data_IF_901151107491
#
_entry.id   IF_901151107491
#
_cell.length_a   1.000
_cell.length_b   1.000
_cell.length_c   1.000
_cell.angle_alpha   90.00
_cell.angle_beta   90.00
_cell.angle_gamma   90.00
#
_symmetry.space_group_name_H-M   'P 1'
#
loop_
_entity.id
_entity.type
_entity.pdbx_description
1 polymer ?
#
# COMPACT_ATOMS: atom_id res chain seq x y z
N UNK A 1 22.45 -51.10 0.73
CA UNK A 1 21.17 -50.73 2.34
C UNK A 1 20.81 -49.27 2.29
N UNK A 2 19.57 -49.44 2.19
CA UNK A 2 18.85 -48.28 2.81
C UNK A 2 18.89 -47.68 3.99
N UNK A 3 18.79 -46.21 4.45
CA UNK A 3 18.13 -45.94 5.73
C UNK A 3 18.02 -44.52 5.15
N UNK A 4 16.76 -44.03 4.55
CA UNK A 4 15.04 -43.56 5.49
C UNK A 4 15.30 -42.12 5.61
N UNK A 5 14.31 -41.75 4.89
CA UNK A 5 13.97 -40.94 4.82
C UNK A 5 12.68 -40.01 5.70
N UNK A 6 13.08 -39.18 6.82
CA UNK A 6 12.14 -39.02 7.55
C UNK A 6 11.74 -37.48 7.04
N UNK A 7 10.37 -37.72 5.84
CA UNK A 7 9.27 -36.96 5.67
C UNK A 7 8.42 -36.31 6.68
N UNK A 8 8.54 -35.26 7.52
CA UNK A 8 7.66 -34.86 8.29
C UNK A 8 5.88 -34.48 7.36
N UNK A 9 5.21 -35.58 7.18
CA UNK A 9 3.97 -35.33 6.73
C UNK A 9 2.36 -34.96 8.06
N UNK A 10 2.48 -33.85 7.61
CA UNK A 10 1.67 -33.18 8.45
C UNK A 10 0.04 -33.53 8.18
N UNK A 11 -0.37 -34.37 8.91
CA UNK A 11 -2.02 -35.17 8.56
C UNK A 11 -2.78 -34.07 8.81
N UNK A 12 -3.71 -32.96 7.88
CA UNK A 12 -4.84 -32.58 8.53
C UNK A 12 -5.78 -33.21 8.33
N UNK A 13 -5.77 -34.00 9.83
CA UNK A 13 -7.42 -34.43 10.33
C UNK A 13 -8.64 -33.30 9.94
N UNK A 14 -9.32 -33.54 9.02
CA UNK A 14 -10.47 -32.57 8.51
C UNK A 14 -11.69 -32.56 9.46
N UNK A 15 -11.49 -31.34 9.82
CA UNK A 15 -13.03 -30.58 10.10
C UNK A 15 -13.47 -29.77 9.44
N UNK A 16 -14.53 -29.94 8.50
CA UNK A 16 -14.93 -28.68 7.46
C UNK A 16 -14.57 -27.53 7.61
N UNK A 17 -13.56 -26.31 7.60
CA UNK A 17 -14.22 -25.34 7.64
C UNK A 17 -14.73 -24.34 6.39
N UNK A 18 -15.83 -24.36 6.37
CA UNK A 18 -16.60 -23.37 5.35
C UNK A 18 -15.21 -22.00 5.14
N UNK A 19 -14.37 -21.81 3.94
CA UNK A 19 -13.52 -21.22 3.71
C UNK A 19 -14.54 -19.80 3.42
N UNK A 20 -14.66 -18.70 4.63
CA UNK A 20 -15.20 -17.67 3.87
C UNK A 20 -15.28 -16.92 2.87
N UNK A 21 -16.05 -16.44 1.70
CA UNK A 21 -15.77 -16.13 0.24
C UNK A 21 -15.06 -14.70 0.07
N UNK A 22 -14.26 -14.02 1.08
CA UNK A 22 -14.14 -12.86 1.26
C UNK A 22 -12.44 -13.01 0.92
N UNK A 23 -11.75 -14.01 1.06
CA UNK A 23 -10.06 -14.08 1.07
C UNK A 23 -9.91 -12.84 0.06
N UNK A 24 -9.25 -12.07 0.20
CA UNK A 24 -9.00 -11.02 -0.49
C UNK A 24 -7.58 -11.89 -1.31
N UNK A 25 -7.05 -11.69 -2.81
CA UNK A 25 -6.60 -12.18 -3.57
C UNK A 25 -5.21 -12.76 -3.78
N UNK A 26 -4.58 -11.99 -2.33
CA UNK A 26 -3.21 -11.31 -2.26
C UNK A 26 -2.59 -12.25 -1.81
N UNK A 27 -3.31 -13.12 -0.49
CA UNK A 27 -2.72 -14.08 0.28
C UNK A 27 -1.58 -14.91 0.34
N UNK A 28 -1.43 -15.42 -0.91
CA UNK A 28 -0.55 -16.78 -1.35
C UNK A 28 0.96 -16.01 -1.08
N UNK A 29 1.57 -14.80 -1.46
CA UNK A 29 2.40 -14.33 -2.15
C UNK A 29 3.40 -13.53 -1.16
N UNK A 30 2.53 -13.15 0.18
CA UNK A 30 2.59 -11.72 1.02
C UNK A 30 3.07 -12.88 2.03
N UNK A 31 4.30 -13.36 2.63
CA UNK A 31 5.12 -13.91 3.63
C UNK A 31 6.31 -14.66 3.47
N UNK A 32 6.72 -15.20 1.96
CA UNK A 32 8.18 -15.32 2.15
C UNK A 32 9.24 -14.43 2.04
N UNK A 33 10.32 -14.30 2.72
CA UNK A 33 11.31 -14.07 2.26
C UNK A 33 11.85 -13.61 0.65
N UNK A 34 12.59 -12.27 0.37
CA UNK A 34 12.73 -12.32 -1.30
C UNK A 34 13.43 -13.38 -1.74
N UNK A 35 14.28 -13.97 -0.99
CA UNK A 35 15.27 -14.86 -1.86
C UNK A 35 14.24 -15.90 -2.13
N UNK A 36 13.36 -16.20 -1.47
CA UNK A 36 12.02 -17.79 -2.00
C UNK A 36 11.49 -16.98 -2.76
N UNK A 37 11.06 -15.85 -3.01
CA UNK A 37 9.72 -15.29 -3.84
C UNK A 37 10.49 -15.27 -5.17
N UNK A 38 11.13 -16.85 -6.33
CA UNK A 38 10.52 -17.04 -7.32
C UNK A 38 9.61 -16.60 -7.59
N UNK A 39 9.26 -16.47 -9.00
CA UNK A 39 7.81 -16.86 -10.06
C UNK A 39 8.72 -17.39 -11.35
N UNK A 40 9.21 -18.66 -10.79
CA UNK A 40 9.32 -19.95 -11.63
C UNK A 40 8.51 -19.85 -12.76
N UNK A 41 6.97 -19.51 -12.24
CA UNK A 41 5.93 -19.60 -13.38
C UNK A 41 5.80 -18.87 -14.71
N UNK A 42 6.85 -17.55 -14.11
CA UNK A 42 6.74 -16.31 -15.78
C UNK A 42 6.57 -16.76 -17.10
N UNK A 43 7.82 -17.50 -17.09
CA UNK A 43 8.05 -18.05 -18.29
C UNK A 43 6.91 -18.92 -18.82
N UNK A 44 6.59 -20.11 -18.29
CA UNK A 44 5.35 -21.26 -18.58
C UNK A 44 3.92 -19.77 -18.39
N UNK A 45 3.83 -18.61 -17.61
CA UNK A 45 2.88 -17.91 -17.96
C UNK A 45 2.71 -17.33 -19.34
N UNK A 46 3.89 -16.79 -20.14
CA UNK A 46 4.01 -16.76 -21.16
C UNK A 46 3.75 -17.17 -22.19
N UNK A 47 4.44 -18.87 -22.26
CA UNK A 47 4.34 -19.92 -22.89
C UNK A 47 3.05 -20.06 -23.01
N UNK A 48 2.26 -20.55 -22.04
CA UNK A 48 0.53 -20.34 -22.18
C UNK A 48 -0.40 -19.18 -22.48
N UNK A 49 -0.22 -18.16 -22.27
CA UNK A 49 -0.85 -16.60 -23.05
C UNK A 49 -0.48 -17.11 -24.79
N UNK A 50 1.02 -17.32 -24.67
CA UNK A 50 1.21 -17.81 -26.58
C UNK A 50 0.56 -18.52 -26.90
N UNK A 51 0.28 -19.87 -26.46
CA UNK A 51 -0.30 -21.02 -26.99
C UNK A 51 -1.63 -20.55 -26.96
N UNK A 52 -2.43 -19.88 -25.59
CA UNK A 52 -3.84 -19.88 -25.63
C UNK A 52 -4.17 -18.78 -26.99
N UNK A 53 -3.33 -17.70 -27.43
CA UNK A 53 -3.33 -17.12 -28.37
C UNK A 53 -3.55 -17.19 -29.87
N UNK A 54 -2.14 -18.83 -29.96
CA UNK A 54 -2.51 -19.51 -30.96
C UNK A 54 -3.92 -20.35 -31.41
N UNK A 55 -3.78 -20.81 -30.19
CA UNK A 55 -5.49 -21.61 -29.97
C UNK A 55 -6.35 -20.74 -29.79
N UNK A 56 -6.80 -19.53 -30.30
CA UNK A 56 -7.57 -19.06 -30.17
C UNK A 56 -8.60 -18.93 -29.00
N UNK A 57 -7.89 -19.21 -28.01
CA UNK A 57 -8.49 -19.57 -26.65
C UNK A 57 -8.77 -18.08 -25.58
N UNK A 58 -8.14 -16.93 -26.26
CA UNK A 58 -7.89 -15.87 -25.65
C UNK A 58 -7.96 -15.14 -23.95
N UNK A 59 -7.19 -16.36 -23.42
CA UNK A 59 -6.88 -16.32 -21.99
C UNK A 59 -6.23 -14.88 -21.85
N UNK A 60 -5.01 -14.21 -22.77
CA UNK A 60 -4.36 -13.10 -22.42
C UNK A 60 -6.13 -11.86 -21.95
N UNK A 61 -6.76 -12.18 -22.69
CA UNK A 61 -8.10 -11.29 -22.70
C UNK A 61 -8.96 -11.40 -21.23
N UNK A 62 -8.70 -12.22 -20.44
CA UNK A 62 -9.02 -12.58 -19.04
C UNK A 62 -8.49 -12.28 -17.86
N UNK A 63 -6.68 -11.92 -18.29
CA UNK A 63 -6.08 -10.97 -17.27
C UNK A 63 -6.22 -9.73 -17.11
N UNK A 64 -6.58 -9.15 -16.15
CA UNK A 64 -7.11 -8.14 -15.23
C UNK A 64 -6.23 -7.46 -14.28
N UNK A 65 -5.22 -8.35 -14.10
CA UNK A 65 -4.66 -7.96 -12.37
C UNK A 65 -3.42 -8.63 -13.04
N UNK A 66 -2.04 -7.34 -12.71
CA UNK A 66 -0.76 -7.62 -12.98
C UNK A 66 -0.40 -7.47 -11.17
N UNK A 67 0.85 -7.82 -10.89
CA UNK A 67 1.19 -7.44 -9.66
C UNK A 67 3.25 -7.44 -10.07
N UNK A 68 4.08 -6.36 -9.81
CA UNK A 68 4.98 -6.70 -9.67
C UNK A 68 5.92 -6.47 -8.71
N UNK A 69 6.58 -7.59 -8.38
CA UNK A 69 7.44 -7.44 -6.96
C UNK A 69 8.93 -7.42 -7.57
N UNK A 70 9.66 -6.56 -6.94
CA UNK A 70 11.32 -6.21 -7.24
C UNK A 70 12.05 -7.04 -7.02
N UNK A 71 11.49 -7.82 -6.10
CA UNK A 71 12.52 -9.49 -5.60
C UNK A 71 12.56 -10.04 -6.58
N UNK A 72 11.28 -10.49 -7.75
CA UNK A 72 11.70 -11.08 -8.66
C UNK A 72 13.01 -10.60 -9.61
N UNK A 73 12.96 -9.36 -9.41
CA UNK A 73 14.40 -9.19 -10.86
C UNK A 73 15.45 -9.79 -10.14
N UNK A 74 15.65 -8.34 -8.93
CA UNK A 74 17.05 -8.63 -8.07
C UNK A 74 16.57 -8.93 -6.51
N UNK A 75 17.31 -10.31 -5.95
CA UNK A 75 17.68 -10.01 -4.49
C UNK A 75 18.67 -10.14 -3.74
N UNK A 76 18.36 -10.19 -2.65
CA UNK A 76 19.76 -9.80 -2.06
C UNK A 76 19.82 -11.40 -0.84
N UNK A 77 21.00 -12.47 -0.84
CA UNK A 77 20.85 -13.54 -0.19
C UNK A 77 22.10 -13.04 0.40
N UNK A 78 22.02 -13.59 2.28
CA UNK A 78 23.05 -13.91 2.90
C UNK A 78 23.49 -14.75 2.64
N UNK A 79 24.97 -14.82 2.47
CA UNK A 79 25.84 -15.98 2.41
C UNK A 79 27.12 -16.11 3.17
N UNK A 80 27.56 -17.50 3.39
CA UNK A 80 28.71 -17.14 4.39
C UNK A 80 29.79 -17.38 3.57
N UNK A 81 30.67 -16.40 4.14
CA UNK A 81 31.96 -16.44 2.94
C UNK A 81 33.09 -17.12 2.98
N UNK A 82 33.17 -18.15 2.01
CA UNK A 82 34.12 -18.91 2.12
C UNK A 82 35.56 -19.09 2.66
N UNK A 83 36.01 -17.68 2.79
CA UNK A 83 37.27 -16.93 3.41
C UNK A 83 37.19 -16.20 4.55
N UNK A 84 36.24 -15.64 4.74
CA UNK A 84 36.21 -14.96 6.26
C UNK A 84 35.08 -15.76 6.95
N UNK A 85 34.91 -16.18 6.91
CA UNK A 85 33.35 -17.25 7.78
C UNK A 85 32.32 -16.18 8.14
N UNK A 86 32.40 -14.63 7.89
CA UNK A 86 31.69 -13.93 8.02
C UNK A 86 30.40 -13.88 7.16
N UNK A 87 29.60 -13.64 7.55
CA UNK A 87 27.67 -13.12 6.30
C UNK A 87 28.09 -12.21 5.43
N UNK A 88 27.85 -12.55 4.31
CA UNK A 88 28.10 -11.60 2.86
C UNK A 88 26.91 -11.43 2.29
N UNK A 89 26.71 -10.41 2.37
CA UNK A 89 25.11 -10.14 1.03
C UNK A 89 25.48 -10.14 0.29
N UNK A 90 25.23 -11.07 -1.24
CA UNK A 90 24.89 -10.91 -2.04
C UNK A 90 23.96 -10.84 -3.07
N UNK A 91 23.92 -9.95 -3.91
CA UNK A 91 22.94 -9.57 -4.96
C UNK A 91 22.95 -10.75 -6.28
N UNK A 92 21.71 -11.31 -6.80
CA UNK A 92 21.15 -12.15 -7.14
C UNK A 92 20.29 -11.31 -8.61
N UNK A 93 20.74 -11.48 -9.64
CA UNK A 93 19.77 -10.65 -10.82
C UNK A 93 19.34 -11.84 -11.62
N UNK A 94 18.25 -11.70 -11.78
CA UNK A 94 16.97 -12.54 -12.67
C UNK A 94 17.17 -12.30 -13.81
N UNK A 95 17.89 -12.20 -14.60
CA UNK A 95 18.06 -11.81 -15.65
C UNK A 95 16.77 -12.07 -17.18
N UNK A 96 15.97 -12.99 -17.07
CA UNK A 96 14.99 -12.99 -17.83
C UNK A 96 13.40 -12.67 -16.90
N UNK A 97 13.69 -12.26 -15.49
CA UNK A 97 12.33 -12.10 -15.07
C UNK A 97 11.49 -10.48 -15.81
N UNK A 98 12.74 -9.81 -16.07
CA UNK A 98 12.23 -8.64 -16.84
C UNK A 98 11.23 -8.65 -18.11
N UNK A 99 12.57 -9.47 -18.85
CA UNK A 99 11.63 -9.70 -20.19
C UNK A 99 10.13 -10.51 -20.32
N UNK A 100 10.24 -11.26 -19.56
CA UNK A 100 8.93 -11.98 -19.44
C UNK A 100 7.89 -11.19 -18.93
N UNK A 101 8.16 -10.44 -17.91
CA UNK A 101 6.79 -9.20 -17.83
C UNK A 101 6.94 -8.43 -18.22
N UNK A 102 7.21 -7.75 -19.50
CA UNK A 102 7.31 -7.06 -20.73
C UNK A 102 6.42 -8.02 -21.47
N UNK A 103 6.57 -9.26 -21.92
CA UNK A 103 6.23 -10.56 -22.46
C UNK A 103 4.65 -10.37 -22.34
N UNK A 104 4.65 -10.33 -20.95
CA UNK A 104 2.80 -10.77 -20.45
C UNK A 104 2.26 -9.36 -20.35
N UNK A 105 2.83 -8.61 -20.22
CA UNK A 105 2.32 -6.79 -20.69
C UNK A 105 1.70 -6.77 -21.66
N UNK A 106 2.76 -7.26 -22.92
CA UNK A 106 2.38 -7.24 -24.32
C UNK A 106 1.15 -8.43 -24.52
N UNK A 107 1.00 -9.16 -23.93
CA UNK A 107 0.59 -10.29 -24.36
C UNK A 107 -1.21 -9.83 -23.75
N UNK A 108 -1.16 -9.22 -22.92
CA UNK A 108 -2.26 -9.24 -21.68
C UNK A 108 -2.86 -7.85 -22.13
N UNK A 109 -3.76 -7.53 -22.86
CA UNK A 109 -4.26 -5.57 -23.33
C UNK A 109 -4.97 -5.44 -22.53
N UNK A 110 -5.52 -5.81 -21.30
CA UNK A 110 -6.84 -5.44 -20.94
C UNK A 110 -6.61 -5.55 -19.03
N UNK A 111 -5.47 -5.40 -18.81
CA UNK A 111 -5.05 -5.19 -17.18
C UNK A 111 -5.54 -3.52 -16.74
N UNK A 112 -6.72 -3.56 -15.72
CA UNK A 112 -7.16 -2.50 -14.69
C UNK A 112 -6.60 -2.82 -13.78
N UNK A 113 -5.61 -3.44 -13.22
CA UNK A 113 -5.63 -3.37 -11.70
C UNK A 113 -4.11 -3.82 -11.46
N UNK A 114 -3.16 -2.75 -11.03
CA UNK A 114 -1.60 -3.04 -10.88
C UNK A 114 -1.50 -3.03 -8.97
N UNK A 115 -0.90 -4.30 -8.51
CA UNK A 115 -0.40 -4.50 -7.57
C UNK A 115 1.06 -3.84 -7.52
N UNK A 116 1.76 -2.85 -6.78
CA UNK A 116 3.17 -2.90 -6.25
C UNK A 116 3.87 -3.26 -5.08
N UNK A 117 4.10 -4.59 -4.94
CA UNK A 117 4.80 -5.18 -3.99
C UNK A 117 6.16 -4.22 -2.98
N UNK A 118 5.52 -3.39 -2.23
CA UNK A 118 6.63 -2.71 -1.60
C UNK A 118 7.19 -3.58 -0.34
N UNK A 119 8.69 -3.36 -0.75
CA UNK A 119 9.35 -4.55 0.22
C UNK A 119 10.79 -3.41 0.45
N UNK A 120 11.06 -2.92 1.99
CA UNK A 120 12.02 -2.27 2.95
C UNK A 120 13.09 -3.14 2.66
N UNK A 121 13.21 -4.31 2.53
CA UNK A 121 15.06 -4.90 1.68
C UNK A 121 15.13 -4.00 0.71
N UNK A 122 14.90 -3.86 -0.42
CA UNK A 122 14.87 -3.18 -1.71
C UNK A 122 15.81 -1.43 -1.49
N UNK A 123 15.59 -0.76 0.07
CA UNK A 123 16.80 0.14 0.21
C UNK A 123 17.75 -0.42 0.29
N UNK A 124 18.43 -1.62 0.33
CA UNK A 124 19.61 -2.32 0.22
C UNK A 124 20.62 -2.50 -1.19
N UNK A 125 19.44 -2.56 -2.02
CA UNK A 125 19.41 -2.88 -3.65
C UNK A 125 19.92 -1.45 -3.88
N UNK A 126 19.44 -0.15 -3.70
CA UNK A 126 19.61 1.31 -3.98
C UNK A 126 20.97 1.71 -2.94
N UNK A 127 21.24 1.52 -2.20
CA UNK A 127 21.78 1.65 -0.95
C UNK A 127 23.49 1.45 -1.34
N UNK A 128 23.47 -0.19 -2.04
CA UNK A 128 24.81 -0.26 -2.33
C UNK A 128 25.45 -0.16 -4.05
N UNK A 129 24.74 0.53 -4.52
CA UNK A 129 25.17 1.02 -5.66
C UNK A 129 26.90 2.18 -5.77
N UNK A 130 26.69 2.40 -4.32
CA UNK A 130 27.34 3.86 -4.12
C UNK A 130 28.70 2.98 -3.09
N UNK A 131 28.90 1.84 -3.05
CA UNK A 131 30.37 1.38 -1.98
C UNK A 131 31.19 1.14 -2.82
N UNK A 132 31.51 1.01 -4.20
CA UNK A 132 32.14 1.55 -4.77
C UNK A 132 33.01 2.93 -4.80
N UNK A 133 33.69 3.47 -4.26
CA UNK A 133 34.59 4.61 -4.49
C UNK A 133 33.75 5.96 -4.02
N UNK A 134 33.58 6.50 -2.50
CA UNK A 134 34.04 7.57 -2.49
C UNK A 134 34.02 7.83 -0.80
N UNK A 135 34.99 7.83 -0.16
CA UNK A 135 35.08 8.11 1.05
C UNK A 135 34.63 9.52 1.13
N UNK A 136 33.27 10.06 2.27
CA UNK A 136 33.22 11.67 2.82
C UNK A 136 31.98 12.27 1.88
N UNK A 137 31.07 12.13 2.27
CA UNK A 137 30.19 13.75 2.04
C UNK A 137 29.02 13.36 2.80
N UNK A 138 28.63 14.18 3.69
CA UNK A 138 27.12 14.19 4.36
C UNK A 138 25.71 14.19 3.55
N UNK A 139 24.95 12.81 3.63
CA UNK A 139 23.41 12.54 3.39
C UNK A 139 22.85 14.22 3.14
N UNK A 140 22.72 14.93 2.24
CA UNK A 140 21.40 15.41 1.50
C UNK A 140 20.98 14.81 0.28
N UNK A 141 19.41 14.50 0.24
CA UNK A 141 18.88 13.51 -0.60
C UNK A 141 18.68 14.12 -2.18
N UNK A 142 20.19 14.08 -2.96
CA UNK A 142 20.36 14.04 -4.72
C UNK A 142 19.99 12.78 -5.10
N UNK A 143 18.97 12.58 -5.53
CA UNK A 143 18.68 11.46 -6.05
C UNK A 143 19.75 11.18 -7.18
N UNK A 144 20.08 9.58 -6.74
CA UNK A 144 20.94 9.12 -7.90
C UNK A 144 20.12 8.97 -8.73
N UNK A 145 20.17 9.79 -9.95
CA UNK A 145 19.80 9.53 -11.37
C UNK A 145 20.95 8.72 -12.26
N UNK A 146 21.91 8.32 -11.42
CA UNK A 146 22.83 6.84 -12.34
C UNK A 146 21.71 5.83 -12.95
N UNK A 147 22.34 5.70 -14.25
CA UNK A 147 22.02 4.40 -14.82
C UNK A 147 22.40 3.08 -14.20
N UNK A 148 22.76 3.26 -13.20
CA UNK A 148 23.49 2.17 -12.46
C UNK A 148 22.25 1.63 -11.31
N UNK A 149 21.12 2.09 -11.08
CA UNK A 149 19.85 2.27 -10.12
C UNK A 149 18.54 1.24 -10.61
N UNK A 150 19.05 -0.02 -10.72
CA UNK A 150 18.17 -1.18 -11.27
C UNK A 150 16.84 -1.14 -11.21
N UNK A 151 16.35 -0.20 -9.52
CA UNK A 151 14.92 -0.83 -9.85
C UNK A 151 14.20 0.62 -10.78
N UNK A 152 14.91 1.77 -10.89
CA UNK A 152 14.64 3.07 -11.69
C UNK A 152 14.76 2.25 -13.23
N UNK A 153 15.85 1.53 -13.65
CA UNK A 153 15.75 0.87 -14.78
C UNK A 153 15.01 0.37 -14.94
N UNK A 154 14.62 -0.56 -14.40
CA UNK A 154 13.25 -1.55 -14.74
C UNK A 154 11.98 -0.72 -14.54
N UNK A 155 11.93 0.25 -13.90
CA UNK A 155 10.54 0.86 -13.59
C UNK A 155 10.38 1.98 -14.86
N UNK A 156 11.73 2.46 -15.39
CA UNK A 156 11.84 3.02 -17.11
C UNK A 156 11.41 1.96 -18.26
N UNK A 157 11.98 0.49 -18.10
CA UNK A 157 11.55 -0.14 -18.70
C UNK A 157 10.14 -0.56 -18.99
N UNK A 158 9.56 -0.67 -17.85
CA UNK A 158 7.91 -0.75 -17.59
C UNK A 158 6.87 -0.08 -18.21
N UNK A 159 7.47 1.43 -17.53
CA UNK A 159 6.89 2.76 -18.38
C UNK A 159 7.00 2.41 -19.61
N UNK A 160 8.06 2.38 -20.63
CA UNK A 160 7.74 2.37 -22.28
C UNK A 160 6.49 1.26 -22.33
N UNK A 161 7.07 -0.19 -22.02
CA UNK A 161 5.73 -0.77 -22.50
C UNK A 161 4.57 -0.78 -22.40
N UNK A 162 4.29 0.13 -20.94
CA UNK A 162 2.46 0.00 -20.53
C UNK A 162 2.71 1.04 -21.46
N UNK A 163 3.18 2.49 -21.79
CA UNK A 163 2.98 3.16 -22.85
C UNK A 163 2.54 2.50 -24.37
N UNK A 164 3.52 1.87 -24.48
CA UNK A 164 3.41 1.29 -25.93
C UNK A 164 2.48 0.15 -26.43
N UNK A 165 1.82 -0.28 -25.27
CA UNK A 165 0.60 -1.01 -25.31
C UNK A 165 -0.81 -0.21 -24.94
N UNK A 166 -0.85 0.86 -24.41
CA UNK A 166 -1.55 1.77 -24.30
C UNK A 166 -2.45 1.82 -22.64
N UNK A 167 -1.22 0.43 -21.86
CA UNK A 167 -2.56 0.07 -21.21
C UNK A 167 -2.27 1.13 -19.52
N UNK A 168 -1.32 2.50 -19.95
CA UNK A 168 -1.27 3.05 -19.27
C UNK A 168 -2.49 4.10 -19.13
N UNK A 169 -3.60 3.77 -20.34
CA UNK A 169 -4.79 4.48 -19.87
C UNK A 169 -5.76 3.09 -19.47
N UNK A 170 -5.71 1.82 -19.28
CA UNK A 170 -6.30 0.88 -19.42
C UNK A 170 -6.25 0.67 -17.28
N UNK A 171 -5.40 1.10 -16.76
CA UNK A 171 -4.95 0.60 -15.25
C UNK A 171 -6.19 1.54 -14.65
N UNK A 172 -6.81 1.02 -14.15
CA UNK A 172 -8.11 1.95 -13.21
C UNK A 172 -7.54 1.76 -11.11
N UNK A 173 -6.87 0.75 -10.96
CA UNK A 173 -6.69 0.85 -9.73
C UNK A 173 -5.34 0.09 -9.35
N UNK A 174 -4.87 0.90 -8.99
CA UNK A 174 -3.09 0.82 -7.81
C UNK A 174 -3.21 0.40 -6.68
N UNK A 175 -2.58 -0.35 -6.66
CA UNK A 175 -2.59 -1.18 -5.18
C UNK A 175 -0.93 -0.90 -4.65
N UNK A 176 -0.69 -0.16 -3.65
CA UNK A 176 0.75 -0.23 -2.80
C UNK A 176 0.79 -1.24 -1.67
N UNK A 177 1.41 -2.57 -1.99
CA UNK A 177 1.74 -3.91 -0.68
C UNK A 177 2.52 -3.85 0.26
N UNK A 178 2.37 -3.78 0.97
CA UNK A 178 3.55 -3.94 2.18
C UNK A 178 4.07 -5.73 2.41
N UNK A 179 5.19 -5.86 1.67
CA UNK A 179 5.73 -7.23 1.81
C UNK A 179 5.84 -7.97 3.35
N UNK A 180 5.78 -7.31 4.44
CA UNK A 180 5.45 -7.23 5.81
C UNK A 180 5.01 -6.31 6.70
N UNK A 181 3.52 -6.54 7.67
CA UNK A 181 3.36 -5.46 8.26
C UNK A 181 4.42 -4.67 9.36
N UNK A 182 5.65 -5.30 9.38
CA UNK A 182 6.43 -4.57 10.21
C UNK A 182 7.39 -3.37 9.62
N UNK A 183 7.31 -3.78 8.34
CA UNK A 183 7.21 -2.41 7.08
C UNK A 183 6.88 -0.78 7.23
N UNK A 184 6.15 -0.85 8.26
CA UNK A 184 5.18 0.47 8.81
C UNK A 184 6.37 0.61 9.83
N UNK A 185 7.13 0.41 10.57
CA UNK A 185 7.90 0.87 11.35
C UNK A 185 9.17 2.24 11.11
N UNK A 186 8.90 2.91 12.08
CA UNK A 186 9.56 4.09 11.16
C UNK A 186 11.09 4.12 10.79
N UNK A 187 11.91 2.42 10.71
CA UNK A 187 13.00 1.93 10.52
C UNK A 187 13.14 1.28 9.19
N UNK A 188 11.75 1.46 8.27
CA UNK A 188 11.37 0.77 7.13
C UNK A 188 10.51 1.63 6.47
N UNK A 189 10.07 2.78 6.66
CA UNK A 189 8.72 3.29 6.33
C UNK A 189 9.87 4.82 5.61
N UNK A 190 11.25 4.98 6.05
CA UNK A 190 11.79 6.29 6.18
C UNK A 190 12.80 5.83 5.05
N UNK A 191 13.17 4.70 4.11
CA UNK A 191 14.07 4.55 3.49
C UNK A 191 14.07 4.71 1.75
N UNK A 192 12.78 5.60 1.65
CA UNK A 192 12.56 6.13 0.64
C UNK A 192 13.31 5.41 -0.45
N UNK A 193 13.08 4.11 -0.75
CA UNK A 193 13.57 3.54 -2.04
C UNK A 193 12.30 3.55 -3.34
N UNK A 194 11.35 3.90 -2.84
CA UNK A 194 9.85 3.94 -3.58
C UNK A 194 10.03 4.99 -4.22
N UNK A 195 10.63 6.30 -4.09
CA UNK A 195 11.60 7.37 -4.98
C UNK A 195 11.64 6.70 -6.40
N UNK A 196 12.10 5.70 -6.52
CA UNK A 196 12.39 5.55 -7.71
C UNK A 196 11.22 4.10 -8.52
N UNK A 197 10.17 4.64 -8.41
CA UNK A 197 9.11 4.08 -8.65
C UNK A 197 8.16 5.28 -9.73
N UNK A 198 8.98 6.63 -9.85
CA UNK A 198 8.23 7.56 -10.62
C UNK A 198 8.31 7.37 -11.97
N UNK A 199 8.51 6.70 -12.67
CA UNK A 199 8.62 6.45 -14.33
C UNK A 199 7.49 5.78 -14.14
N UNK A 200 7.05 4.60 -13.21
CA UNK A 200 6.24 3.47 -13.56
C UNK A 200 4.70 4.44 -13.34
N UNK A 201 5.09 5.03 -12.21
CA UNK A 201 3.62 5.43 -11.59
C UNK A 201 3.00 6.90 -12.38
N UNK A 202 3.88 7.35 -12.60
CA UNK A 202 3.96 8.88 -13.17
C UNK A 202 3.27 8.81 -14.92
N UNK A 203 3.25 7.15 -15.29
CA UNK A 203 2.32 6.99 -16.75
C UNK A 203 1.14 6.41 -16.55
N UNK A 204 0.31 6.50 -15.44
CA UNK A 204 -0.35 5.37 -14.84
C UNK A 204 -1.95 6.62 -14.69
N UNK A 205 -2.48 7.47 -16.22
CA UNK A 205 -2.94 9.02 -16.04
C UNK A 205 -4.51 7.96 -15.73
N UNK A 206 -4.89 6.77 -15.88
CA UNK A 206 -6.55 6.28 -15.48
C UNK A 206 -6.99 5.97 -14.44
N UNK A 207 -6.11 5.99 -13.55
CA UNK A 207 -5.84 5.53 -11.82
C UNK A 207 -7.15 6.37 -11.39
N UNK A 208 -8.14 5.28 -10.61
CA UNK A 208 -9.19 6.14 -10.31
C UNK A 208 -9.20 5.60 -8.86
N UNK A 209 -8.59 3.91 -8.42
CA UNK A 209 -8.61 3.62 -7.19
C UNK A 209 -6.98 3.94 -7.13
N UNK A 210 -6.78 4.06 -5.69
CA UNK A 210 -5.31 4.31 -4.46
C UNK A 210 -5.73 2.84 -3.51
N UNK A 211 -4.84 2.15 -3.36
CA UNK A 211 -5.18 1.17 -1.65
C UNK A 211 -3.97 0.96 -1.64
N UNK A 212 -3.58 0.98 -0.48
CA UNK A 212 -3.02 1.32 0.69
C UNK A 212 -2.70 0.05 1.41
N UNK A 213 -1.58 -0.99 1.53
CA UNK A 213 -2.11 -2.37 2.39
C UNK A 213 -0.80 -2.55 3.09
N UNK A 214 -0.69 -2.21 4.35
CA UNK A 214 0.20 -2.28 5.40
C UNK A 214 1.54 -1.43 4.86
N UNK A 215 1.46 -0.60 4.59
CA UNK A 215 2.45 0.25 3.74
C UNK A 215 2.71 1.73 4.15
N UNK A 216 3.48 2.25 4.46
CA UNK A 216 3.63 3.64 4.03
C UNK A 216 4.41 4.41 2.84
N UNK A 217 3.84 5.11 1.82
CA UNK A 217 4.56 5.38 0.68
C UNK A 217 5.17 6.59 1.25
N UNK A 218 6.32 6.79 0.41
CA UNK A 218 7.09 8.55 0.72
C UNK A 218 6.33 9.23 0.02
N UNK A 219 6.08 10.67 0.10
CA UNK A 219 5.65 11.34 -0.56
C UNK A 219 6.05 11.42 -1.89
N UNK A 220 7.07 11.14 -2.46
CA UNK A 220 7.49 11.11 -4.07
C UNK A 220 6.73 10.10 -4.92
N UNK A 221 6.24 9.26 -4.21
CA UNK A 221 5.22 8.34 -4.67
C UNK A 221 4.21 8.22 -4.96
N UNK A 222 3.67 9.44 -4.22
CA UNK A 222 2.21 9.71 -4.20
C UNK A 222 2.70 10.84 -5.25
N UNK A 223 3.16 12.06 -5.04
CA UNK A 223 3.39 13.10 -6.24
C UNK A 223 3.94 12.66 -7.52
N UNK A 224 4.18 11.13 -7.62
CA UNK A 224 4.56 10.77 -8.75
C UNK A 224 2.66 10.06 -9.46
N UNK A 225 2.00 9.97 -8.73
CA UNK A 225 0.83 10.20 -9.04
C UNK A 225 0.33 10.89 -9.80
N UNK A 226 0.25 11.12 -11.15
CA UNK A 226 -0.53 12.40 -11.56
C UNK A 226 -1.99 12.03 -12.44
N UNK A 227 -2.56 11.23 -11.59
CA UNK A 227 -4.40 10.69 -12.28
C UNK A 227 -5.39 12.01 -12.11
N UNK A 228 -5.74 12.30 -12.82
CA UNK A 228 -6.89 13.54 -12.48
C UNK A 228 -7.93 12.37 -12.45
N UNK A 229 -8.50 11.26 -12.80
CA UNK A 229 -9.41 10.62 -12.21
C UNK A 229 -9.52 9.79 -11.36
N UNK A 230 -8.57 10.27 -10.05
CA UNK A 230 -8.26 9.46 -8.63
C UNK A 230 -9.51 9.90 -7.84
N UNK A 231 -10.51 9.35 -7.50
CA UNK A 231 -11.38 9.28 -6.51
C UNK A 231 -11.72 9.30 -5.34
N UNK A 232 -11.03 7.87 -5.19
CA UNK A 232 -11.39 6.52 -4.43
C UNK A 232 -9.46 6.26 -3.97
N UNK A 233 -9.58 6.44 -2.71
CA UNK A 233 -8.41 5.88 -1.37
C UNK A 233 -8.95 4.76 -0.75
N UNK A 234 -8.45 3.85 0.19
CA UNK A 234 -8.69 2.97 0.48
C UNK A 234 -7.51 2.93 1.48
N UNK A 235 -7.08 2.50 2.60
CA UNK A 235 -6.07 2.39 4.22
C UNK A 235 -6.65 0.84 4.24
N UNK A 236 -5.76 -0.01 4.12
CA UNK A 236 -5.82 -1.67 4.74
C UNK A 236 -4.48 -1.85 5.87
N UNK A 237 -4.91 -1.52 6.99
CA UNK A 237 -3.58 -1.51 7.88
C UNK A 237 -2.65 -0.40 7.61
N UNK A 238 -2.99 0.45 6.95
CA UNK A 238 -1.84 1.57 6.67
C UNK A 238 -1.75 2.75 7.15
N UNK A 239 -2.96 2.96 8.21
CA UNK A 239 -2.85 4.22 8.90
C UNK A 239 -1.78 4.21 9.94
N UNK A 240 -0.55 4.91 9.30
CA UNK A 240 0.56 4.40 11.05
C UNK A 240 0.83 6.15 11.02
N UNK A 241 1.79 6.34 12.07
CA UNK A 241 1.96 7.22 12.75
C UNK A 241 3.65 6.99 12.75
N UNK A 242 4.66 7.85 12.38
CA UNK A 242 5.99 7.76 13.00
C UNK A 242 6.54 9.13 13.68
N UNK A 243 6.81 8.95 14.41
CA UNK A 243 7.65 10.07 15.37
C UNK A 243 8.85 9.94 14.57
N UNK A 244 9.39 11.47 14.19
CA UNK A 244 10.31 11.50 13.55
C UNK A 244 11.53 11.71 14.47
N UNK A 245 12.04 10.67 15.12
CA UNK A 245 13.12 10.46 15.49
C UNK A 245 14.30 10.77 14.51
N UNK A 246 14.75 12.16 14.16
CA UNK A 246 16.18 12.91 13.07
C UNK A 246 16.16 14.21 14.29
N UNK A 247 17.35 14.51 14.88
CA UNK A 247 17.86 15.50 15.02
C UNK A 247 17.02 16.29 16.02
N UNK A 248 17.08 16.21 17.34
CA UNK A 248 17.12 17.30 18.52
C UNK A 248 18.55 16.52 18.78
N UNK A 249 19.40 16.95 18.78
CA UNK A 249 20.70 17.02 19.96
C UNK A 249 20.74 18.35 20.66
N UNK A 250 19.39 18.95 20.79
CA UNK A 250 18.97 20.27 21.44
C UNK A 250 18.38 20.12 22.23
N UNK A 251 18.99 20.14 23.38
CA UNK A 251 17.99 20.49 24.96
C UNK A 251 17.51 21.69 25.27
N UNK A 252 16.15 21.49 24.24
CA UNK A 252 15.18 22.21 24.58
C UNK A 252 13.59 21.33 24.48
N UNK A 253 13.04 21.65 25.23
CA UNK A 253 11.93 21.04 25.27
C UNK A 253 10.68 20.89 24.55
N UNK A 254 9.96 19.74 24.55
CA UNK A 254 8.56 19.96 23.58
C UNK A 254 8.22 20.35 21.97
N UNK A 255 8.48 19.44 21.21
CA UNK A 255 7.59 18.70 20.59
C UNK A 255 7.88 17.42 19.46
N UNK A 256 7.78 16.18 19.55
CA UNK A 256 7.85 15.40 18.69
C UNK A 256 7.35 15.45 17.74
N UNK A 257 8.04 16.10 16.35
CA UNK A 257 7.19 16.15 15.44
C UNK A 257 6.76 14.26 14.87
N UNK A 258 5.62 14.28 14.59
CA UNK A 258 5.33 12.79 14.22
C UNK A 258 4.63 13.01 12.19
N UNK A 259 5.16 11.85 11.58
CA UNK A 259 4.99 11.96 10.38
C UNK A 259 3.46 10.80 10.08
N UNK A 260 1.89 11.11 9.56
CA UNK A 260 1.22 9.93 9.16
C UNK A 260 1.12 10.09 8.02
N UNK A 261 0.21 8.85 7.58
CA UNK A 261 -0.13 8.58 6.45
C UNK A 261 -1.19 9.48 5.70
N UNK A 262 -1.49 10.75 6.51
CA UNK A 262 -2.41 11.60 6.12
C UNK A 262 -1.21 12.86 5.67
N UNK A 263 -0.75 13.11 6.63
CA UNK A 263 0.80 14.34 5.70
C UNK A 263 1.62 14.02 4.50
N UNK A 264 1.59 12.83 4.46
CA UNK A 264 2.27 12.39 3.02
C UNK A 264 1.80 12.37 1.97
N UNK A 265 0.62 12.53 2.22
CA UNK A 265 -0.57 12.37 0.90
C UNK A 265 -0.83 14.07 0.94
N UNK A 266 0.14 14.32 -0.69
CA UNK A 266 -0.38 15.66 -1.22
C UNK A 266 -1.81 16.30 -1.29
N UNK A 267 -1.75 18.04 -0.68
CA UNK A 267 -3.10 18.45 -0.90
C UNK A 267 -4.03 18.26 -2.13
N UNK A 268 -3.16 18.21 -3.24
CA UNK A 268 -3.54 17.83 -4.88
C UNK A 268 -4.22 16.70 -4.34
N UNK A 269 -3.60 15.65 -4.52
CA UNK A 269 -4.32 14.71 -4.10
C UNK A 269 -5.79 13.96 -3.23
N UNK A 270 -5.16 14.87 -2.11
CA UNK A 270 -6.43 15.10 -1.05
C UNK A 270 -7.81 16.07 -1.36
N UNK A 271 -7.71 16.69 -2.54
CA UNK A 271 -8.63 17.46 -3.50
C UNK A 271 -9.57 17.00 -4.41
N UNK A 272 -8.91 15.77 -4.93
CA UNK A 272 -9.61 15.10 -5.95
C UNK A 272 -10.21 13.46 -4.92
N UNK A 273 -10.17 13.06 -3.72
CA UNK A 273 -10.45 12.22 -3.64
C UNK A 273 -12.09 12.64 -2.96
N UNK A 274 -13.06 11.85 -3.74
CA UNK A 274 -14.13 11.99 -3.45
C UNK A 274 -14.97 10.46 -1.83
N UNK A 275 -13.81 9.32 -2.48
CA UNK A 275 -14.38 8.03 -1.70
C UNK A 275 -13.39 7.51 -0.31
N UNK A 276 -13.06 7.69 0.64
CA UNK A 276 -12.55 7.39 1.93
C UNK A 276 -12.75 5.46 2.19
N UNK A 277 -11.87 4.59 2.37
CA UNK A 277 -12.37 3.56 3.07
C UNK A 277 -10.92 3.19 4.20
N UNK A 278 -11.47 2.86 5.16
CA UNK A 278 -10.11 2.38 6.01
C UNK A 278 -10.70 1.69 6.96
N UNK A 279 -9.67 0.34 6.66
CA UNK A 279 -9.50 -1.18 7.59
C UNK A 279 -8.22 -1.06 8.26
N UNK A 280 -8.93 -0.98 10.16
CA UNK A 280 -7.70 -1.21 10.95
C UNK A 280 -8.35 -2.14 12.11
N UNK A 281 -7.39 -2.60 12.59
CA UNK A 281 -7.31 -3.10 14.20
C UNK A 281 -8.24 -2.85 14.96
N UNK A 282 -8.48 -2.95 15.66
CA UNK A 282 -9.15 -2.52 17.16
C UNK A 282 -8.60 -1.95 18.02
N UNK A 283 -6.90 -2.67 18.32
CA UNK A 283 -6.20 -1.76 18.99
C UNK A 283 -5.41 -0.45 18.50
N UNK A 284 -5.55 -0.69 17.57
CA UNK A 284 -5.05 1.00 16.41
C UNK A 284 -6.48 1.87 17.00
N UNK A 285 -7.25 1.17 16.31
CA UNK A 285 -8.62 2.38 16.60
C UNK A 285 -9.20 2.57 17.35
N UNK A 286 -8.62 2.32 18.79
CA UNK A 286 -9.41 2.85 20.31
C UNK A 286 -8.26 3.26 20.84
N UNK A 287 -6.70 3.69 20.47
CA UNK A 287 -6.05 4.69 21.19
C UNK A 287 -6.01 5.79 20.08
N UNK A 288 -5.31 7.46 21.53
CA UNK A 288 -5.48 8.13 21.32
C UNK A 288 -4.65 8.33 19.52
N UNK A 289 -4.30 7.28 19.40
CA UNK A 289 -3.62 7.89 18.06
C UNK A 289 -4.64 7.82 16.64
N UNK A 290 -5.58 7.09 16.83
CA UNK A 290 -6.94 7.08 15.67
C UNK A 290 -7.82 8.53 16.11
N UNK A 291 -7.92 9.13 17.23
CA UNK A 291 -8.40 10.63 17.40
C UNK A 291 -7.18 11.59 16.37
N UNK A 292 -6.88 11.89 16.45
CA UNK A 292 -5.32 12.43 16.14
C UNK A 292 -5.62 12.12 14.91
N UNK A 293 -5.04 11.01 14.02
CA UNK A 293 -5.25 10.76 12.93
C UNK A 293 -6.91 11.16 12.18
N UNK A 294 -7.67 10.97 12.81
CA UNK A 294 -8.95 11.14 11.89
C UNK A 294 -9.29 12.52 12.08
N UNK A 295 -8.83 13.61 13.66
CA UNK A 295 -8.89 14.63 13.31
C UNK A 295 -7.80 15.29 11.78
N UNK A 296 -6.64 14.99 11.94
CA UNK A 296 -5.86 15.25 10.74
C UNK A 296 -6.29 15.10 8.88
N UNK A 297 -7.42 13.73 8.89
CA UNK A 297 -7.83 13.48 7.71
C UNK A 297 -9.15 14.33 7.37
N UNK A 298 -10.23 14.94 8.84
CA UNK A 298 -10.83 15.83 8.67
C UNK A 298 -10.05 17.18 8.30
N UNK A 299 -9.28 17.49 8.13
CA UNK A 299 -8.58 18.47 7.99
C UNK A 299 -8.05 18.62 6.45
N UNK A 300 -7.68 17.61 6.28
CA UNK A 300 -7.17 17.57 4.43
C UNK A 300 -8.18 17.03 3.26
N UNK A 301 -9.61 16.29 4.49
CA UNK A 301 -10.49 16.32 3.10
C UNK A 301 -11.29 17.55 2.86
N UNK A 302 -12.02 17.26 1.45
CA UNK A 302 -12.99 18.59 0.78
C UNK A 302 -13.75 18.15 0.87
N UNK A 303 -14.30 17.70 -0.23
CA UNK A 303 -15.50 17.25 -1.46
C UNK A 303 -15.83 15.82 -0.88
N UNK A 304 -15.97 15.01 0.37
CA UNK A 304 -16.10 13.96 0.38
C UNK A 304 -17.60 13.52 0.34
N UNK A 305 -17.79 12.37 -0.58
CA UNK A 305 -19.01 11.85 -1.15
C UNK A 305 -19.13 10.81 0.19
N UNK A 306 -18.44 9.96 0.28
CA UNK A 306 -18.68 8.29 0.56
C UNK A 306 -17.62 8.17 1.75
N UNK A 307 -17.71 7.81 3.23
CA UNK A 307 -16.68 7.41 4.21
C UNK A 307 -16.79 6.45 4.88
N UNK A 308 -16.29 5.20 4.55
CA UNK A 308 -15.86 4.00 5.27
C UNK A 308 -14.89 3.94 6.52
N UNK A 309 -15.04 3.70 7.31
CA UNK A 309 -14.28 3.35 8.74
C UNK A 309 -14.74 1.85 9.35
N UNK A 310 -13.44 1.13 9.82
CA UNK A 310 -13.64 -0.12 10.21
C UNK A 310 -13.61 0.62 11.76
N UNK A 311 -14.73 0.83 12.66
CA UNK A 311 -14.50 1.17 13.89
C UNK A 311 -15.00 0.29 14.99
N UNK A 312 -14.14 0.19 15.78
CA UNK A 312 -14.95 -0.61 17.57
C UNK A 312 -15.81 -1.94 16.91
N UNK A 313 -16.59 -1.88 18.04
CA UNK A 313 -17.42 -3.07 18.34
C UNK A 313 -18.57 -2.37 17.43
N UNK A 314 -20.01 -3.25 17.36
CA UNK A 314 -21.28 -3.40 16.61
C UNK A 314 -21.87 -1.54 17.63
N UNK A 315 -21.55 -2.10 18.97
CA UNK A 315 -22.22 -0.66 20.00
C UNK A 315 -21.85 0.27 19.83
N UNK A 316 -20.33 0.31 19.71
CA UNK A 316 -19.38 1.73 19.49
C UNK A 316 -20.15 2.03 18.23
N UNK A 317 -20.23 1.45 17.27
CA UNK A 317 -20.04 1.88 16.00
C UNK A 317 -22.14 2.79 15.92
N UNK A 318 -23.00 2.00 16.55
CA UNK A 318 -24.50 2.69 16.49
C UNK A 318 -24.71 3.78 17.18
N UNK A 319 -23.75 4.10 18.79
CA UNK A 319 -23.65 4.92 19.50
C UNK A 319 -23.07 6.20 18.65
N UNK A 320 -22.28 5.89 17.43
CA UNK A 320 -21.23 7.31 17.04
C UNK A 320 -22.36 7.58 15.71
N UNK A 321 -22.61 6.70 15.32
CA UNK A 321 -24.13 6.69 13.84
C UNK A 321 -24.79 7.54 14.31
N UNK A 322 -25.79 7.35 16.00
CA UNK A 322 -26.60 7.82 16.45
C UNK A 322 -26.58 9.51 16.78
N UNK A 323 -25.35 9.47 17.29
CA UNK A 323 -25.09 11.03 17.75
C UNK A 323 -24.86 11.99 16.21
N UNK A 324 -24.32 10.93 15.23
CA UNK A 324 -23.77 12.09 13.90
C UNK A 324 -25.31 12.20 13.03
N UNK A 325 -26.31 10.92 13.27
CA UNK A 325 -27.48 11.30 12.73
C UNK A 325 -28.41 12.83 12.84
N UNK A 326 -28.21 12.21 14.49
CA UNK A 326 -29.21 12.87 15.09
C UNK A 326 -28.65 14.87 15.11
N UNK A 327 -27.88 14.93 15.12
CA UNK A 327 -27.11 16.36 14.95
C UNK A 327 -27.08 16.74 13.06
N UNK A 328 -27.43 15.92 11.86
CA UNK A 328 -28.14 16.41 10.66
C UNK A 328 -29.85 16.91 10.71
N UNK A 329 -30.38 15.97 11.66
CA UNK A 329 -31.72 16.81 11.34
C UNK A 329 -32.02 17.50 12.75
N UNK A 330 -31.48 18.08 13.75
CA UNK A 330 -31.70 19.10 14.78
C UNK A 330 -31.31 20.02 14.55
N UNK A 331 -31.12 20.68 13.21
CA UNK A 331 -30.56 22.10 12.27
C UNK A 331 -32.22 22.55 11.66
N UNK A 332 -33.32 21.24 11.38
CA UNK A 332 -34.35 22.24 11.14
C UNK A 332 -35.61 22.05 12.12
N UNK A 333 -35.98 22.87 13.00
CA UNK A 333 -37.68 23.28 13.39
C UNK A 333 -37.50 21.93 14.87
N UNK A 334 -37.25 22.69 16.05
CA UNK A 334 -37.50 22.21 18.00
C UNK A 334 -37.65 23.35 18.28
N UNK A 335 -38.58 23.87 18.98
CA UNK A 335 -38.71 25.05 20.24
C UNK A 335 -38.01 24.86 21.65
N UNK A 336 -37.38 26.04 21.56
CA UNK A 336 -36.94 25.93 23.44
C UNK A 336 -37.95 25.00 24.34
N UNK A 337 -37.82 24.09 24.70
CA UNK A 337 -38.07 23.33 25.52
C UNK A 337 -38.11 21.80 25.90
N UNK A 338 -36.77 21.47 25.78
CA UNK A 338 -36.89 19.86 26.60
C UNK A 338 -35.24 19.95 27.04
N UNK A 339 -34.61 20.54 28.17
CA UNK A 339 -33.24 20.14 28.66
C UNK A 339 -33.37 18.77 29.04
N UNK A 340 -32.83 17.83 28.36
CA UNK A 340 -32.76 16.55 29.04
C UNK A 340 -31.03 15.39 28.52
N UNK A 341 -29.87 15.96 28.84
CA UNK A 341 -29.20 15.04 28.59
C UNK A 341 -28.69 14.05 27.34
N UNK A 342 -28.87 14.92 26.35
CA UNK A 342 -27.86 14.68 25.29
C UNK A 342 -27.07 15.39 25.19
N UNK A 343 -25.82 15.27 26.07
CA UNK A 343 -24.75 16.49 25.22
C UNK A 343 -24.33 15.78 24.23
N UNK A 344 -24.69 16.17 22.77
CA UNK A 344 -23.84 15.66 21.35
C UNK A 344 -22.62 16.06 21.59
N UNK A 345 -21.82 14.83 21.65
CA UNK A 345 -20.39 14.91 21.98
C UNK A 345 -19.41 15.90 20.41
N UNK A 346 -19.33 16.88 20.72
CA UNK A 346 -18.86 17.91 19.35
C UNK A 346 -17.84 17.57 19.36
N UNK A 347 -17.23 16.76 20.08
CA UNK A 347 -15.52 16.74 20.03
C UNK A 347 -14.83 15.69 19.31
N UNK A 348 -16.16 14.74 18.82
CA UNK A 348 -15.50 13.63 17.63
C UNK A 348 -15.28 13.89 16.21
N UNK A 349 -14.70 13.68 16.21
CA UNK A 349 -13.98 13.50 14.48
C UNK A 349 -15.22 13.51 13.42
N UNK A 350 -15.81 11.95 14.11
CA UNK A 350 -16.20 11.60 12.57
C UNK A 350 -17.71 12.57 12.39
N UNK A 351 -17.62 13.15 14.01
CA UNK A 351 -18.73 14.58 13.93
C UNK A 351 -18.43 16.10 12.35
N UNK A 352 -16.97 16.34 13.10
CA UNK A 352 -16.55 17.02 12.30
C UNK A 352 -16.39 16.76 11.04
N UNK A 353 -16.21 15.69 10.43
CA UNK A 353 -16.19 15.35 9.31
C UNK A 353 -17.56 14.99 8.37
N UNK A 354 -18.35 14.82 8.71
CA UNK A 354 -19.53 15.38 8.81
C UNK A 354 -20.33 16.69 8.45
N UNK A 355 -19.80 17.41 9.62
CA UNK A 355 -20.39 19.12 9.26
C UNK A 355 -19.28 19.25 8.44
N UNK A 356 -18.23 19.41 7.74
CA UNK A 356 -17.23 19.85 7.16
C UNK A 356 -17.70 19.05 5.81
N UNK A 357 -18.31 18.16 5.71
CA UNK A 357 -18.37 17.47 4.38
C UNK A 357 -20.20 17.35 3.99
N UNK A 358 -20.79 18.15 4.85
CA UNK A 358 -22.52 18.43 5.14
C UNK A 358 -23.37 18.24 3.73
N UNK A 359 -22.59 19.28 2.97
CA UNK A 359 -23.05 18.99 1.64
C UNK A 359 -23.05 17.95 0.80
N UNK A 360 -22.05 17.25 0.79
CA UNK A 360 -21.39 16.72 -0.38
C UNK A 360 -21.47 15.22 0.24
N UNK A 361 -21.32 14.80 1.41
CA UNK A 361 -21.36 13.18 2.38
C UNK A 361 -22.48 12.56 1.95
N UNK A 362 -22.69 11.92 0.88
CA UNK A 362 -24.11 10.85 0.76
C UNK A 362 -23.75 9.82 1.84
N UNK A 363 -22.88 9.32 2.32
CA UNK A 363 -22.98 7.75 2.85
C UNK A 363 -21.34 7.81 4.32
N UNK A 364 -22.18 7.71 5.12
CA UNK A 364 -21.13 7.57 6.08
C UNK A 364 -21.40 5.77 6.71
N UNK A 365 -20.32 5.03 6.76
CA UNK A 365 -20.49 3.56 7.38
C UNK A 365 -19.26 3.40 8.20
N UNK A 366 -20.07 2.68 9.56
CA UNK A 366 -18.94 2.61 10.06
C UNK A 366 -19.15 0.32 10.37
N UNK A 367 -17.89 -0.13 9.93
CA UNK A 367 -17.65 -1.29 10.03
C UNK A 367 -17.63 -1.72 11.27
N UNK A 368 -17.70 -2.97 11.85
CA UNK A 368 -17.35 -3.78 12.80
C UNK A 368 -15.91 -4.94 12.67
N UNK A 369 -15.39 -4.20 13.52
CA UNK A 369 -14.53 -5.89 13.62
C UNK A 369 -14.38 -6.88 14.26
N UNK A 370 -14.03 -7.56 13.12
CA UNK A 370 -14.44 -9.00 13.40
C UNK A 370 -13.71 -9.61 14.94
N UNK A 371 -14.79 -10.02 15.67
CA UNK A 371 -14.41 -10.59 16.76
C UNK A 371 -13.75 -11.72 16.55
N UNK A 372 -12.29 -11.64 17.05
CA UNK A 372 -11.37 -12.80 16.78
C UNK A 372 -11.52 -13.86 18.00
#
# INVERSE_FOLDING_TARGET
>A
MQSASASASSTATGKGARIPSNQLPWLPLVNHPSYSRSYPFRSRIVKLLKESRMANLAFHQQVRHLVIDFASFDTIRREKSKTTNMMIKKRVHHANALTELKEIINLCTQIERLDIICDAGFANLVSCSHLSNTTSAPHDTLIDNSENNSILSVCNALQQTLMQQRQSDCIKRLDFIGFNPIQRCPCCAGKEWDQYLKPLVSCLSSVEILVLKDVLPSVDAFRALNSPHLKKIVFYKSMVTIPLFKKVRSASTSTTKFITSVSLIPDTLWRQIEHIEIYEDIEDVTTWRSRRYLTELVNAVHDLESFVLQFGTKEANERSLVTVNNSILEEHDIPNDQCGDIRVNCDSPLYDLSMKCKTTLKRMTLVNVPNF
#
